data_IF_007981212068
#
_entry.id   IF_007981212068
#
_cell.length_a   1.000
_cell.length_b   1.000
_cell.length_c   1.000
_cell.angle_alpha   90.00
_cell.angle_beta   90.00
_cell.angle_gamma   90.00
#
_symmetry.space_group_name_H-M   'P 1'
#
loop_
_entity.id
_entity.type
_entity.pdbx_description
1 polymer ?
#
# COMPACT_ATOMS: atom_id res chain seq x y z
N UNK A 1 -18.30 -12.37 -12.03
CA UNK A 1 -18.82 -11.02 -13.11
C UNK A 1 -19.43 -11.62 -13.94
N UNK A 2 -20.95 -11.09 -14.13
CA UNK A 2 -21.71 -11.92 -15.10
C UNK A 2 -21.49 -11.81 -15.95
N UNK A 3 -20.29 -11.25 -16.72
CA UNK A 3 -20.03 -11.19 -18.74
C UNK A 3 -19.19 -12.23 -18.83
N UNK A 4 -18.36 -12.75 -18.13
CA UNK A 4 -17.36 -14.09 -18.26
C UNK A 4 -18.32 -14.90 -18.00
N UNK A 5 -18.93 -15.56 -16.81
CA UNK A 5 -19.93 -16.52 -17.01
C UNK A 5 -20.68 -16.62 -17.81
N UNK A 6 -21.55 -16.17 -18.68
CA UNK A 6 -22.00 -16.26 -19.14
C UNK A 6 -21.62 -16.82 -20.57
N UNK A 7 -20.30 -16.26 -20.75
CA UNK A 7 -19.02 -16.98 -21.79
C UNK A 7 -18.54 -18.22 -21.96
N UNK A 8 -18.97 -19.25 -20.64
CA UNK A 8 -18.34 -20.12 -19.75
C UNK A 8 -18.96 -21.17 -21.21
N UNK A 9 -18.77 -21.81 -21.72
CA UNK A 9 -19.18 -23.02 -22.66
C UNK A 9 -19.46 -22.56 -23.87
N UNK A 10 -19.17 -21.34 -24.17
CA UNK A 10 -19.33 -20.25 -25.48
C UNK A 10 -18.42 -21.18 -26.40
N UNK A 11 -18.45 -21.46 -27.90
CA UNK A 11 -17.99 -21.72 -28.80
C UNK A 11 -17.18 -20.72 -30.21
N UNK A 12 -16.34 -21.04 -30.23
CA UNK A 12 -15.89 -19.98 -31.32
C UNK A 12 -16.87 -19.58 -32.48
N UNK A 13 -17.09 -18.76 -33.06
CA UNK A 13 -17.85 -18.34 -33.89
C UNK A 13 -19.24 -18.26 -33.56
N UNK A 14 -19.40 -18.43 -32.51
CA UNK A 14 -20.78 -18.32 -31.82
C UNK A 14 -21.07 -16.78 -31.12
N UNK A 15 -22.18 -16.18 -31.26
CA UNK A 15 -23.08 -15.04 -31.23
C UNK A 15 -23.79 -15.15 -29.85
N UNK A 16 -23.30 -14.68 -28.78
CA UNK A 16 -24.48 -14.53 -27.61
C UNK A 16 -24.84 -13.47 -26.98
N UNK A 17 -26.17 -12.91 -26.79
CA UNK A 17 -26.39 -12.31 -25.98
C UNK A 17 -26.46 -12.83 -24.41
N UNK A 18 -25.74 -12.17 -23.66
CA UNK A 18 -25.77 -11.86 -22.17
C UNK A 18 -26.15 -10.84 -21.47
N UNK A 19 -27.01 -10.94 -20.34
CA UNK A 19 -27.57 -10.08 -19.93
C UNK A 19 -26.66 -9.88 -18.06
N UNK A 20 -26.12 -8.49 -17.97
CA UNK A 20 -25.61 -8.30 -16.78
C UNK A 20 -26.23 -7.02 -16.04
N UNK A 21 -26.02 -7.47 -14.86
CA UNK A 21 -26.63 -6.21 -13.72
C UNK A 21 -25.56 -5.67 -13.31
N UNK A 22 -25.10 -4.53 -13.18
CA UNK A 22 -23.99 -3.62 -12.94
C UNK A 22 -23.82 -3.38 -11.60
N UNK A 23 -23.30 -3.71 -10.86
CA UNK A 23 -23.02 -3.46 -9.23
C UNK A 23 -23.66 -2.08 -8.85
N UNK A 24 -24.31 -1.71 -7.42
CA UNK A 24 -25.05 -0.64 -6.97
C UNK A 24 -23.65 0.28 -6.61
N UNK A 25 -22.34 -0.65 -6.96
CA UNK A 25 -21.04 0.54 -6.41
C UNK A 25 -20.23 -0.17 -7.97
N UNK A 26 -20.35 0.82 -8.70
CA UNK A 26 -18.98 1.02 -9.70
C UNK A 26 -17.91 1.86 -10.23
N UNK A 27 -17.12 2.07 -10.59
CA UNK A 27 -16.46 3.10 -11.26
C UNK A 27 -17.22 4.10 -12.30
N UNK A 28 -17.93 3.55 -12.65
CA UNK A 28 -18.93 4.46 -13.95
C UNK A 28 -20.44 4.73 -13.04
N UNK A 29 -20.78 5.83 -12.35
CA UNK A 29 -21.89 6.14 -11.73
C UNK A 29 -23.18 5.97 -12.63
N UNK A 30 -22.86 6.31 -13.64
CA UNK A 30 -24.09 6.24 -15.00
C UNK A 30 -24.50 4.63 -15.34
N UNK A 31 -23.48 3.71 -14.42
CA UNK A 31 -23.91 2.68 -15.42
C UNK A 31 -24.23 1.53 -14.05
N UNK A 32 -24.21 1.84 -12.83
CA UNK A 32 -24.86 1.37 -10.93
C UNK A 32 -26.18 1.07 -11.22
N UNK A 33 -26.64 -0.57 -11.15
CA UNK A 33 -27.54 -0.46 -10.72
C UNK A 33 -28.50 -1.00 -12.05
N UNK A 34 -28.07 -0.53 -13.32
CA UNK A 34 -28.31 -0.83 -14.72
C UNK A 34 -28.42 -2.48 -15.31
N UNK A 35 -29.49 -2.85 -16.10
CA UNK A 35 -29.27 -3.85 -16.22
C UNK A 35 -28.77 -3.64 -18.24
N UNK A 36 -27.62 -3.81 -18.50
CA UNK A 36 -26.96 -3.99 -19.58
C UNK A 36 -27.32 -5.36 -20.66
N UNK A 37 -27.04 -5.24 -21.87
CA UNK A 37 -27.46 -6.79 -22.53
C UNK A 37 -26.01 -6.77 -23.92
N UNK A 38 -25.27 -7.55 -23.25
CA UNK A 38 -23.85 -7.54 -24.29
C UNK A 38 -24.69 -8.45 -25.41
N UNK A 39 -23.94 -8.38 -26.45
CA UNK A 39 -23.91 -9.55 -27.49
C UNK A 39 -22.74 -9.29 -27.97
N UNK A 40 -22.13 -10.45 -27.65
CA UNK A 40 -20.72 -10.87 -27.85
C UNK A 40 -20.56 -11.70 -28.51
N UNK A 41 -19.96 -11.77 -29.94
CA UNK A 41 -19.06 -12.60 -30.67
C UNK A 41 -17.75 -13.01 -30.25
N UNK A 42 -17.71 -14.54 -29.82
CA UNK A 42 -16.48 -15.27 -29.55
C UNK A 42 -15.58 -15.41 -31.06
N UNK A 43 -14.43 -14.39 -31.08
CA UNK A 43 -14.19 -14.74 -32.38
C UNK A 43 -12.65 -15.64 -32.48
N UNK A 44 -12.29 -15.14 -31.34
CA UNK A 44 -11.10 -16.96 -30.86
C UNK A 44 -10.85 -17.98 -29.69
N UNK A 45 -10.75 -18.68 -29.54
CA UNK A 45 -10.27 -19.26 -28.35
C UNK A 45 -8.98 -19.51 -27.80
N UNK A 46 -8.32 -19.36 -26.70
CA UNK A 46 -7.30 -19.53 -26.79
C UNK A 46 -6.31 -20.31 -25.46
N UNK A 47 -5.75 -21.02 -25.49
CA UNK A 47 -5.52 -21.55 -24.22
C UNK A 47 -4.58 -21.13 -23.77
N UNK A 48 -4.20 -20.88 -22.73
CA UNK A 48 -2.70 -20.43 -22.02
C UNK A 48 -1.98 -21.65 -22.02
N UNK A 49 -1.12 -21.79 -22.33
CA UNK A 49 -0.19 -23.20 -22.05
C UNK A 49 0.94 -22.70 -20.93
N UNK A 50 1.34 -22.70 -19.86
CA UNK A 50 1.83 -22.52 -19.69
C UNK A 50 3.81 -22.98 -19.88
N UNK A 51 4.60 -22.48 -19.92
CA UNK A 51 6.07 -22.98 -20.32
C UNK A 51 6.45 -24.08 -19.04
N UNK A 52 7.33 -25.00 -20.03
CA UNK A 52 8.23 -26.18 -18.96
C UNK A 52 9.02 -25.05 -17.94
N UNK A 53 9.28 -25.56 -16.66
CA UNK A 53 10.40 -25.10 -15.73
C UNK A 53 11.34 -25.59 -16.44
N UNK A 54 12.18 -24.81 -17.23
CA UNK A 54 13.19 -25.26 -18.26
C UNK A 54 14.66 -24.05 -18.36
N UNK A 55 15.46 -23.85 -18.77
CA UNK A 55 16.43 -22.60 -18.98
C UNK A 55 16.18 -21.97 -19.72
N UNK A 56 15.13 -22.44 -21.11
CA UNK A 56 14.87 -21.95 -21.95
C UNK A 56 13.91 -21.29 -21.59
N UNK A 57 12.97 -21.32 -20.83
CA UNK A 57 11.56 -20.66 -20.41
C UNK A 57 12.79 -18.98 -19.02
N UNK A 58 13.36 -20.21 -18.50
CA UNK A 58 14.60 -18.91 -17.59
C UNK A 58 15.19 -17.92 -18.49
N UNK A 59 15.77 -18.37 -19.54
CA UNK A 59 16.58 -17.03 -20.41
C UNK A 59 15.59 -16.24 -21.19
N UNK A 60 13.99 -16.31 -21.59
CA UNK A 60 13.36 -15.77 -21.86
C UNK A 60 12.80 -14.49 -20.57
N UNK A 61 12.69 -14.96 -19.29
CA UNK A 61 12.08 -13.81 -18.55
C UNK A 61 13.66 -13.09 -18.16
N UNK A 62 14.87 -13.57 -18.08
CA UNK A 62 15.99 -13.10 -17.71
C UNK A 62 17.07 -13.56 -18.68
N UNK A 63 18.10 -12.71 -19.57
CA UNK A 63 18.83 -13.28 -20.12
C UNK A 63 20.03 -13.74 -19.41
N UNK A 64 20.89 -14.87 -19.81
CA UNK A 64 22.20 -15.52 -19.24
C UNK A 64 21.40 -16.03 -17.62
N UNK A 65 19.95 -16.34 -17.54
CA UNK A 65 19.72 -17.16 -15.85
C UNK A 65 19.49 -18.72 -16.35
N UNK A 66 19.34 -19.61 -15.75
CA UNK A 66 19.15 -21.15 -15.61
C UNK A 66 17.64 -20.84 -14.68
N UNK A 67 17.15 -22.33 -14.70
CA UNK A 67 16.23 -22.72 -14.21
C UNK A 67 16.04 -22.24 -12.84
N UNK A 68 16.85 -22.67 -12.13
CA UNK A 68 17.52 -22.84 -10.88
C UNK A 68 18.07 -21.86 -10.41
N UNK A 69 18.73 -20.70 -10.64
CA UNK A 69 18.70 -19.33 -10.48
C UNK A 69 17.81 -18.57 -10.90
N UNK A 70 16.38 -18.68 -11.76
CA UNK A 70 15.11 -18.06 -11.31
C UNK A 70 14.66 -18.24 -10.28
N UNK A 71 14.49 -19.76 -9.79
CA UNK A 71 13.56 -20.64 -8.61
C UNK A 71 14.35 -19.65 -7.86
N UNK A 72 15.43 -19.93 -7.51
CA UNK A 72 16.15 -19.68 -6.40
C UNK A 72 15.91 -17.90 -5.93
N UNK A 73 15.72 -17.14 -6.90
CA UNK A 73 15.56 -15.48 -6.90
C UNK A 73 14.05 -15.24 -6.78
N UNK A 74 13.14 -16.10 -7.24
CA UNK A 74 11.73 -15.55 -7.11
C UNK A 74 11.36 -16.29 -5.38
N UNK A 75 11.97 -17.52 -4.80
CA UNK A 75 12.45 -17.93 -3.48
C UNK A 75 12.24 -16.58 -2.78
N UNK A 76 13.72 -16.29 -2.86
CA UNK A 76 14.30 -14.77 -2.30
C UNK A 76 13.50 -13.94 -2.04
N UNK A 77 13.01 -13.88 -3.69
CA UNK A 77 11.83 -12.58 -3.57
C UNK A 77 10.41 -12.88 -2.32
N UNK A 78 10.14 -13.66 -2.68
CA UNK A 78 8.73 -14.11 -2.09
C UNK A 78 9.32 -14.03 -0.55
N UNK A 79 10.65 -14.85 0.15
CA UNK A 79 10.89 -14.61 1.43
C UNK A 79 10.79 -13.09 2.03
N UNK A 80 11.31 -12.41 1.11
CA UNK A 80 11.51 -10.92 1.47
C UNK A 80 10.41 -9.76 1.72
N UNK A 81 9.05 -10.38 0.80
CA UNK A 81 8.47 -9.70 0.58
C UNK A 81 7.29 -10.31 1.87
N UNK A 82 7.35 -11.66 1.81
CA UNK A 82 6.65 -12.06 3.52
C UNK A 82 7.30 -11.83 4.55
N UNK A 83 8.69 -11.49 4.40
CA UNK A 83 9.80 -10.77 6.20
C UNK A 83 8.49 -9.62 6.14
N UNK A 84 8.89 -8.56 5.03
CA UNK A 84 8.45 -7.16 5.27
C UNK A 84 7.45 -7.45 5.58
N UNK A 85 5.95 -7.98 4.87
CA UNK A 85 5.05 -8.39 5.45
C UNK A 85 4.52 -8.51 6.55
N UNK A 86 5.58 -9.22 7.30
CA UNK A 86 4.76 -9.89 8.52
C UNK A 86 5.82 -8.35 9.60
N UNK A 87 6.58 -7.96 9.00
CA UNK A 87 7.57 -7.08 10.06
C UNK A 87 6.31 -6.04 10.06
N UNK A 88 5.80 -5.60 8.93
CA UNK A 88 4.43 -4.45 9.03
C UNK A 88 3.40 -4.95 9.79
N UNK A 89 2.97 -5.93 9.56
CA UNK A 89 1.43 -6.60 10.17
C UNK A 89 1.51 -6.39 12.15
N UNK A 90 3.20 -6.71 12.04
CA UNK A 90 3.93 -6.59 13.64
C UNK A 90 3.96 -5.45 14.06
N UNK A 91 4.32 -4.67 13.26
CA UNK A 91 4.43 -3.01 13.65
C UNK A 91 2.99 -2.79 13.96
N UNK A 92 2.17 -3.12 12.76
CA UNK A 92 1.18 -2.34 13.16
C UNK A 92 0.25 -2.84 14.37
N UNK A 93 0.38 -4.24 15.10
CA UNK A 93 0.11 -5.10 15.88
C UNK A 93 0.02 -4.00 17.21
N UNK A 94 1.89 -3.88 17.33
CA UNK A 94 2.13 -2.77 18.68
C UNK A 94 1.48 -2.11 18.42
N UNK A 95 1.68 -1.17 17.64
CA UNK A 95 1.45 0.44 17.57
C UNK A 95 -0.27 0.25 17.90
N UNK A 96 -0.96 -0.48 17.25
CA UNK A 96 -2.15 -0.14 18.25
C UNK A 96 -2.51 -0.81 19.48
N UNK A 97 -1.50 -1.88 19.88
CA UNK A 97 -1.91 -2.38 21.51
C UNK A 97 -1.05 -1.27 22.35
N UNK A 98 -0.21 -0.63 21.90
CA UNK A 98 0.75 0.92 22.35
C UNK A 98 -0.21 1.85 22.36
N UNK A 99 -1.02 2.18 21.77
CA UNK A 99 -2.34 3.28 21.35
C UNK A 99 -3.30 2.67 22.52
N UNK A 100 -3.63 1.36 22.58
CA UNK A 100 -4.89 0.97 23.79
C UNK A 100 -4.05 1.50 25.31
N UNK A 101 -3.34 1.12 25.52
CA UNK A 101 -2.56 1.47 27.22
C UNK A 101 -2.40 3.08 27.07
N UNK A 102 -2.41 3.99 25.99
CA UNK A 102 -2.45 5.34 26.24
C UNK A 102 -3.18 6.01 26.87
N UNK A 103 -3.41 6.05 28.04
CA UNK A 103 -4.68 7.27 28.48
C UNK A 103 -4.48 8.65 28.75
N UNK A 104 -4.19 9.14 27.60
CA UNK A 104 -4.38 10.92 27.65
C UNK A 104 -5.05 11.46 26.17
N UNK A 105 -5.82 12.20 26.40
CA UNK A 105 -5.88 12.60 25.47
C UNK A 105 -5.57 13.98 23.71
N UNK A 106 -5.87 13.71 22.64
CA UNK A 106 -4.79 14.60 21.99
C UNK A 106 -6.20 15.62 21.63
N UNK A 107 -5.72 16.77 21.93
CA UNK A 107 -6.02 18.21 21.43
C UNK A 107 -6.52 18.23 20.21
N UNK A 108 -7.65 18.90 19.71
CA UNK A 108 -8.57 18.41 18.94
C UNK A 108 -7.33 19.68 17.51
N UNK A 109 -6.87 20.39 17.83
CA UNK A 109 -6.16 21.09 17.29
C UNK A 109 -5.18 20.43 16.50
N UNK A 110 -4.43 19.84 17.36
CA UNK A 110 -3.85 18.76 16.87
C UNK A 110 -4.26 17.94 16.14
N UNK A 111 -5.32 17.35 16.23
CA UNK A 111 -5.80 16.28 15.18
C UNK A 111 -6.18 17.11 14.25
N UNK A 112 -6.81 18.17 13.91
CA UNK A 112 -7.03 19.40 13.26
C UNK A 112 -5.42 19.42 12.00
N UNK A 113 -4.86 19.55 12.62
CA UNK A 113 -3.62 19.65 12.04
C UNK A 113 -2.74 18.93 10.89
N UNK A 114 -2.56 17.65 11.93
CA UNK A 114 -2.30 16.21 11.24
C UNK A 114 -3.38 15.87 10.45
N UNK A 115 -4.68 15.77 10.21
CA UNK A 115 -5.83 15.81 9.00
C UNK A 115 -5.33 16.40 8.30
N UNK A 116 -5.07 18.11 8.09
CA UNK A 116 -4.58 18.88 6.90
C UNK A 116 -3.79 18.47 6.20
N UNK A 117 -2.64 18.05 7.26
CA UNK A 117 -1.15 17.67 6.21
C UNK A 117 -1.65 16.42 5.62
N UNK A 118 -1.97 15.46 5.83
CA UNK A 118 -2.08 14.05 5.87
C UNK A 118 -3.43 14.40 4.26
N UNK A 119 -4.70 15.62 4.03
CA UNK A 119 -5.18 15.68 3.29
C UNK A 119 -4.33 16.68 2.57
N UNK A 120 -3.57 16.95 2.77
CA UNK A 120 -2.42 17.99 1.29
C UNK A 120 -1.57 16.43 0.70
N UNK A 121 -0.85 15.38 1.48
CA UNK A 121 -0.42 14.39 1.10
C UNK A 121 -0.91 13.61 0.00
N UNK A 122 -2.20 13.37 0.74
CA UNK A 122 -3.35 13.05 -0.43
C UNK A 122 -3.39 13.66 -1.68
N UNK A 123 -3.48 14.81 -1.90
CA UNK A 123 -3.54 15.79 -2.80
C UNK A 123 -2.41 15.76 -3.71
N UNK A 124 -1.27 15.72 -3.01
CA UNK A 124 0.22 15.17 -3.87
C UNK A 124 0.36 14.35 -4.20
N UNK A 125 -0.19 13.30 -3.91
CA UNK A 125 -0.78 11.75 -4.39
C UNK A 125 -1.12 11.89 -5.83
N UNK A 126 -2.50 12.22 -5.56
CA UNK A 126 -3.38 12.34 -6.72
C UNK A 126 -2.57 13.32 -7.83
N UNK A 127 -2.11 14.37 -7.99
CA UNK A 127 -1.30 15.16 -8.84
C UNK A 127 -0.35 14.06 -9.12
N UNK A 128 0.54 13.33 -8.77
CA UNK A 128 1.57 12.90 -9.03
C UNK A 128 1.14 11.51 -9.79
N UNK A 129 -0.04 11.09 -9.55
CA UNK A 129 -1.02 9.81 -10.34
C UNK A 129 -1.65 10.58 -11.83
N UNK A 130 -1.82 11.53 -11.99
CA UNK A 130 -1.79 12.54 -13.00
C UNK A 130 -3.31 13.25 -12.69
N UNK A 131 -3.55 13.16 -11.54
CA UNK A 131 -4.79 14.46 -11.95
C UNK A 131 -4.62 15.88 -12.17
N UNK A 132 -5.81 16.70 -12.58
CA UNK A 132 -5.51 17.76 -13.00
C UNK A 132 -5.93 18.95 -12.48
N UNK A 133 -5.54 20.01 -12.47
CA UNK A 133 -5.70 20.69 -10.99
C UNK A 133 -7.12 21.76 -11.24
N UNK A 134 -7.80 21.26 -12.11
CA UNK A 134 -9.52 20.88 -11.95
C UNK A 134 -9.84 20.16 -11.03
N UNK A 135 -9.17 18.90 -11.63
CA UNK A 135 -9.57 17.67 -10.48
C UNK A 135 -9.67 18.06 -8.86
N UNK A 136 -8.25 18.62 -8.80
CA UNK A 136 -7.94 18.96 -7.31
C UNK A 136 -8.66 20.14 -6.87
N UNK A 137 -9.28 20.77 -7.23
CA UNK A 137 -9.90 22.41 -7.10
C UNK A 137 -11.29 21.38 -6.57
N UNK A 138 -11.99 20.85 -7.53
CA UNK A 138 -12.94 20.11 -6.69
C UNK A 138 -13.13 19.38 -5.52
N UNK A 139 -11.67 18.93 -5.31
CA UNK A 139 -11.86 18.28 -3.80
C UNK A 139 -11.14 19.16 -2.63
N UNK A 140 -10.38 19.64 -2.60
CA UNK A 140 -9.63 20.97 -1.96
C UNK A 140 -11.04 22.12 -1.57
N UNK A 141 -12.30 21.73 -1.66
CA UNK A 141 -13.42 22.10 -0.65
C UNK A 141 -13.21 22.05 0.70
N UNK A 142 -14.33 23.21 1.65
CA UNK A 142 -14.26 23.18 2.81
C UNK A 142 -14.82 22.15 3.38
N UNK A 143 -15.67 21.38 2.87
CA UNK A 143 -17.11 20.68 2.82
C UNK A 143 -16.39 19.09 2.69
N UNK A 144 -15.57 19.03 1.43
CA UNK A 144 -15.06 18.03 1.70
C UNK A 144 -13.59 17.44 2.44
N UNK A 145 -13.10 18.85 2.83
CA UNK A 145 -12.09 18.63 3.91
C UNK A 145 -12.96 18.20 5.34
N UNK A 146 -13.86 18.84 5.56
CA UNK A 146 -14.83 18.62 6.71
C UNK A 146 -15.26 17.08 6.73
N UNK A 147 -16.01 16.48 5.96
CA UNK A 147 -16.20 14.94 5.39
C UNK A 147 -14.91 13.98 5.72
N UNK A 148 -13.67 14.45 4.75
CA UNK A 148 -12.39 13.79 5.27
C UNK A 148 -12.01 13.74 6.75
N UNK A 149 -12.24 14.92 7.34
CA UNK A 149 -11.74 15.16 8.85
C UNK A 149 -12.73 14.22 9.88
N UNK A 150 -14.08 14.03 9.67
CA UNK A 150 -15.18 13.49 10.49
C UNK A 150 -14.77 12.06 10.24
N UNK A 151 -14.02 11.08 9.33
CA UNK A 151 -14.02 10.00 8.75
C UNK A 151 -12.80 9.53 9.24
N UNK A 152 -11.75 10.51 9.46
CA UNK A 152 -10.38 10.14 9.70
C UNK A 152 -9.93 10.42 11.02
N UNK A 153 -10.68 11.45 11.39
CA UNK A 153 -10.08 11.88 13.02
C UNK A 153 -9.83 10.78 14.08
N UNK A 154 -11.05 9.82 13.84
CA UNK A 154 -10.23 8.72 15.17
C UNK A 154 -9.48 7.74 14.46
N UNK A 155 -8.80 7.49 13.19
CA UNK A 155 -7.54 7.10 13.28
C UNK A 155 -6.49 7.96 13.06
N UNK A 156 -7.12 9.19 13.01
CA UNK A 156 -5.75 10.11 13.34
C UNK A 156 -5.40 10.12 14.43
N UNK A 157 -6.10 10.50 15.36
CA UNK A 157 -6.27 10.59 16.61
C UNK A 157 -5.13 9.09 17.09
N UNK A 158 -6.04 8.30 16.98
CA UNK A 158 -4.84 6.49 17.06
C UNK A 158 -3.35 7.05 16.54
N UNK A 159 -3.18 7.57 15.56
CA UNK A 159 -1.70 7.31 15.03
C UNK A 159 -0.92 8.71 15.57
N UNK A 160 -1.57 10.38 16.12
CA UNK A 160 -1.25 10.99 16.98
C UNK A 160 -0.77 10.29 18.21
N UNK A 161 -1.52 9.37 19.00
CA UNK A 161 -1.62 9.40 19.74
C UNK A 161 0.10 7.77 19.83
N UNK A 162 0.21 7.45 19.13
CA UNK A 162 1.04 6.24 19.10
C UNK A 162 2.61 6.81 18.75
N UNK A 163 2.63 8.08 17.85
CA UNK A 163 3.44 8.52 17.47
C UNK A 163 4.35 9.37 19.02
N UNK A 164 3.11 9.99 19.44
CA UNK A 164 3.57 10.65 21.37
C UNK A 164 4.37 9.37 21.68
N UNK A 165 3.42 8.03 21.60
CA UNK A 165 3.95 7.38 22.56
C UNK A 165 5.47 6.51 22.30
N UNK A 166 5.52 6.61 20.80
CA UNK A 166 6.77 5.73 20.68
C UNK A 166 8.01 6.80 21.07
N UNK A 167 7.86 8.18 20.50
CA UNK A 167 8.78 9.70 21.34
C UNK A 167 8.64 9.29 22.41
N UNK A 168 8.02 9.28 23.34
CA UNK A 168 8.42 9.02 24.67
C UNK A 168 8.96 7.90 24.89
N UNK A 169 9.07 6.55 24.92
CA UNK A 169 9.80 5.34 24.94
C UNK A 169 10.99 5.88 24.31
N UNK A 170 11.29 6.05 22.89
CA UNK A 170 12.62 6.59 22.40
C UNK A 170 13.51 8.04 23.46
N UNK A 171 13.10 8.53 24.22
CA UNK A 171 13.23 9.32 25.23
C UNK A 171 13.94 8.78 26.60
N UNK A 172 13.01 7.88 26.88
CA UNK A 172 12.73 7.26 27.99
C UNK A 172 14.18 6.12 27.60
N UNK A 173 14.52 5.56 27.05
CA UNK A 173 15.34 4.10 26.43
C UNK A 173 16.49 4.57 26.31
N UNK A 174 16.93 6.27 25.75
CA UNK A 174 17.69 6.92 25.46
C UNK A 174 18.14 6.63 23.81
N UNK A 175 17.18 5.99 23.13
CA UNK A 175 17.06 4.98 21.87
C UNK A 175 17.22 6.39 20.53
N UNK A 176 18.32 6.33 19.74
CA UNK A 176 19.40 7.66 19.05
C UNK A 176 19.23 6.97 17.91
N UNK A 177 18.46 7.31 16.88
CA UNK A 177 19.52 6.84 15.23
C UNK A 177 21.00 7.06 14.67
N UNK A 178 21.46 6.40 14.67
CA UNK A 178 22.93 6.80 14.49
C UNK A 178 22.89 7.64 13.09
N UNK A 179 23.56 8.76 13.13
CA UNK A 179 23.81 9.67 11.83
C UNK A 179 24.34 9.30 10.78
N UNK A 180 24.95 7.73 10.90
CA UNK A 180 25.37 7.29 9.57
C UNK A 180 24.41 6.28 8.75
N UNK A 181 23.64 5.87 9.60
CA UNK A 181 22.22 5.56 9.48
C UNK A 181 21.78 6.32 8.70
N UNK A 182 21.20 7.95 8.79
CA UNK A 182 20.25 8.60 8.48
C UNK A 182 20.82 8.76 6.62
N UNK A 183 22.37 9.09 7.33
CA UNK A 183 22.94 9.71 6.26
C UNK A 183 23.26 8.34 5.07
N UNK A 184 23.30 7.39 5.15
CA UNK A 184 23.22 6.32 4.14
C UNK A 184 21.81 5.84 3.51
N UNK A 185 20.87 5.94 4.31
CA UNK A 185 19.24 5.93 3.82
C UNK A 185 18.94 7.18 2.87
N UNK A 186 19.49 8.40 3.30
CA UNK A 186 19.11 9.86 2.44
C UNK A 186 19.89 9.47 1.22
N UNK A 187 21.10 8.89 1.48
CA UNK A 187 21.92 8.61 0.45
C UNK A 187 21.20 7.41 -0.87
N UNK A 188 20.73 6.50 -0.23
CA UNK A 188 19.98 5.70 -0.82
C UNK A 188 18.74 6.31 -1.70
N UNK A 189 17.48 7.07 -0.94
CA UNK A 189 16.64 7.69 -1.73
C UNK A 189 17.43 8.65 -2.41
N UNK A 190 18.16 9.40 -2.57
CA UNK A 190 18.90 10.47 -3.29
C UNK A 190 19.36 10.08 -4.97
N UNK A 191 19.97 8.35 -4.68
CA UNK A 191 20.25 7.56 -5.93
C UNK A 191 18.97 7.47 -6.91
N UNK A 192 18.66 6.98 -5.87
CA UNK A 192 17.08 6.54 -6.49
C UNK A 192 16.05 7.30 -7.07
N UNK A 193 16.07 8.76 -6.44
CA UNK A 193 15.39 10.33 -7.12
C UNK A 193 16.16 10.54 -8.50
N UNK A 194 17.53 10.16 -8.51
CA UNK A 194 18.57 10.31 -9.66
C UNK A 194 18.44 9.77 -10.95
N UNK A 195 17.72 8.58 -10.25
CA UNK A 195 17.86 7.30 -11.60
C UNK A 195 16.41 7.56 -12.03
N UNK A 196 15.45 8.18 -11.25
CA UNK A 196 14.14 8.40 -12.19
C UNK A 196 14.13 9.84 -13.03
N UNK A 197 15.09 10.46 -12.83
CA UNK A 197 15.00 12.11 -12.97
C UNK A 197 14.47 12.88 -11.84
N UNK A 198 13.95 12.47 -10.82
CA UNK A 198 13.24 13.58 -9.99
C UNK A 198 14.18 14.65 -9.27
N UNK A 199 13.59 15.42 -9.35
CA UNK A 199 14.27 16.65 -8.50
C UNK A 199 14.39 16.15 -6.90
N UNK A 200 15.67 16.38 -6.19
CA UNK A 200 15.88 15.90 -4.89
C UNK A 200 16.54 17.02 -4.31
N UNK A 201 15.86 17.11 -2.54
CA UNK A 201 16.36 18.26 -1.79
C UNK A 201 16.16 17.16 -0.19
N UNK A 202 17.63 17.43 0.20
CA UNK A 202 17.70 16.81 1.08
C UNK A 202 16.77 17.01 2.65
N UNK A 203 16.59 18.95 2.59
CA UNK A 203 16.36 19.44 3.66
C UNK A 203 15.03 18.95 3.56
N UNK A 204 14.08 18.12 2.27
CA UNK A 204 12.82 18.11 2.64
C UNK A 204 12.39 16.54 2.69
N UNK A 205 13.47 15.52 2.92
CA UNK A 205 13.71 14.38 3.09
C UNK A 205 14.29 13.93 4.15
N UNK A 206 15.30 14.53 4.78
CA UNK A 206 16.04 13.91 5.71
C UNK A 206 15.23 13.80 7.64
N UNK A 207 14.16 14.47 7.66
CA UNK A 207 13.65 14.94 8.84
C UNK A 207 12.71 13.73 9.14
N UNK A 208 12.42 12.97 7.71
CA UNK A 208 10.96 11.96 7.52
C UNK A 208 12.04 10.71 7.23
N UNK A 209 13.23 10.51 6.99
CA UNK A 209 13.28 9.28 7.05
C UNK A 209 14.35 9.45 8.71
N UNK A 210 14.77 10.45 9.17
CA UNK A 210 15.01 10.78 10.94
C UNK A 210 13.99 10.00 11.66
N UNK A 211 12.45 10.59 11.67
CA UNK A 211 11.58 10.11 11.86
C UNK A 211 10.92 8.63 11.36
N UNK A 212 11.43 8.48 10.55
CA UNK A 212 11.22 6.65 9.71
C UNK A 212 12.04 6.12 10.95
N UNK A 213 12.95 6.47 10.74
CA UNK A 213 14.52 5.26 11.25
C UNK A 213 13.93 5.13 12.86
N UNK A 214 13.36 6.33 13.63
CA UNK A 214 13.68 6.01 15.43
C UNK A 214 12.18 5.60 15.57
N UNK A 215 11.46 5.68 14.02
CA UNK A 215 9.96 4.88 14.65
C UNK A 215 10.43 3.69 14.40
N UNK A 216 11.07 3.01 13.56
CA UNK A 216 11.43 2.01 13.24
C UNK A 216 12.19 1.36 14.48
N UNK A 217 13.57 2.00 15.12
CA UNK A 217 14.11 1.24 15.86
C UNK A 217 13.35 1.49 17.47
N UNK A 218 12.65 2.17 17.36
CA UNK A 218 11.84 1.87 18.77
C UNK A 218 10.81 0.66 18.69
N UNK A 219 10.29 0.46 17.59
CA UNK A 219 9.36 -0.52 17.25
C UNK A 219 10.07 -2.27 17.19
N UNK A 220 11.19 -1.91 16.53
CA UNK A 220 12.49 -2.73 16.71
C UNK A 220 12.47 -3.60 18.06
N UNK A 221 12.83 -2.11 18.86
CA UNK A 221 13.28 -2.54 20.35
C UNK A 221 11.90 -3.36 21.56
N UNK A 222 10.84 -2.95 20.95
CA UNK A 222 9.18 -3.33 21.65
C UNK A 222 9.42 -4.61 21.10
N UNK A 223 9.47 -5.43 19.98
CA UNK A 223 9.30 -6.54 19.34
C UNK A 223 10.11 -7.29 19.78
N UNK A 224 11.35 -6.66 20.18
CA UNK A 224 12.59 -7.84 21.55
C UNK A 224 12.34 -8.22 22.68
N UNK A 225 10.99 -7.24 23.55
CA UNK A 225 10.36 -7.40 24.62
C UNK A 225 9.22 -7.78 24.58
N UNK A 226 7.77 -7.78 23.88
CA UNK A 226 6.79 -7.54 23.49
C UNK A 226 6.63 -9.45 23.51
N UNK A 227 5.65 -9.63 24.23
CA UNK A 227 5.04 -11.33 24.07
C UNK A 227 3.91 -11.40 22.51
N UNK A 228 4.94 -11.71 21.16
CA UNK A 228 4.19 -11.79 20.58
C UNK A 228 3.55 -13.30 20.03
N UNK A 229 1.95 -13.40 19.75
CA UNK A 229 1.77 -14.78 18.87
C UNK A 229 1.47 -14.66 17.73
N UNK A 230 2.30 -15.15 16.94
CA UNK A 230 2.10 -15.42 15.31
C UNK A 230 0.65 -16.68 15.26
N UNK A 231 -0.20 -16.00 14.75
CA UNK A 231 -1.16 -17.00 13.83
C UNK A 231 -0.43 -17.15 12.42
N UNK A 232 -0.81 -18.64 12.15
CA UNK A 232 -0.71 -19.15 10.91
C UNK A 232 -1.81 -18.32 9.90
N UNK A 233 -1.44 -18.13 8.95
CA UNK A 233 -2.21 -17.34 7.50
C UNK A 233 -3.14 -18.98 6.78
N UNK A 234 -4.23 -18.94 7.50
CA UNK A 234 -5.14 -19.75 6.73
C UNK A 234 -5.49 -19.25 5.74
N UNK A 235 -5.26 -19.68 4.72
CA UNK A 235 -5.71 -19.36 3.33
C UNK A 235 -7.08 -19.71 3.18
N UNK A 236 -8.24 -18.20 2.97
CA UNK A 236 -9.56 -18.36 3.36
C UNK A 236 -9.88 -19.12 1.68
N UNK A 237 -10.22 -20.72 2.47
CA UNK A 237 -10.63 -21.64 1.19
C UNK A 237 -11.96 -20.92 0.70
N UNK A 238 -11.48 -20.02 -0.95
CA UNK A 238 -12.51 -20.69 -1.93
C UNK A 238 -13.67 -21.03 -2.08
#
# INVERSE_FOLDING_TARGET
YGLVEGLVGAKVGETKEIKVTFPPRTSAPQLAGKEAIFEVEVLSLQRRLFADKDDAFANRVKPDMSWAELDEKLREGVENEMAERKTKATHQALQKELVSKCDFEVPETLIDQACKERFGMMLADMREKGATDEDLKEIITLENYERYKKISSGMTQAQVKGDFALKHIAQQQGLVVGRDQVDEEVMMMQRSALQRGEKFKESDVRPKVEAQLEKDLVLGWLMDRADITTTEYKEASE
#
